data_IF_319440410391
#
_entry.id   IF_319440410391
#
_cell.length_a   1.000
_cell.length_b   1.000
_cell.length_c   1.000
_cell.angle_alpha   90.00
_cell.angle_beta   90.00
_cell.angle_gamma   90.00
#
_symmetry.space_group_name_H-M   'P 1'
#
loop_
_entity.id
_entity.type
_entity.pdbx_description
1 polymer ?
#
# COMPACT_ATOMS: atom_id res chain seq x y z
N UNK A 1 43.26 44.40 32.56
CA UNK A 1 41.41 44.28 31.86
C UNK A 1 41.37 43.87 30.36
N UNK A 2 42.13 44.10 29.60
CA UNK A 2 41.67 43.85 28.10
C UNK A 2 41.50 42.32 28.02
N UNK A 3 42.01 41.70 28.29
CA UNK A 3 42.12 40.12 28.47
C UNK A 3 41.02 39.84 28.59
N UNK A 4 40.19 39.79 29.51
CA UNK A 4 39.83 39.75 30.47
C UNK A 4 37.93 39.28 29.55
N UNK A 5 38.08 40.99 29.53
CA UNK A 5 36.83 40.77 28.22
C UNK A 5 36.49 40.16 26.42
N UNK A 6 38.25 39.97 26.10
CA UNK A 6 37.82 39.03 24.98
C UNK A 6 38.18 37.50 25.65
N UNK A 7 38.36 37.00 26.77
CA UNK A 7 37.99 35.95 27.00
C UNK A 7 36.37 35.38 26.95
N UNK A 8 35.51 36.79 27.93
CA UNK A 8 34.58 36.16 28.08
C UNK A 8 33.65 36.25 26.90
N UNK A 9 33.96 37.18 25.76
CA UNK A 9 33.49 37.32 24.70
C UNK A 9 33.27 36.23 23.69
N UNK A 10 35.19 34.93 23.88
CA UNK A 10 35.13 33.85 23.60
C UNK A 10 34.16 32.37 24.11
N UNK A 11 33.75 32.63 25.13
CA UNK A 11 33.33 31.99 25.80
C UNK A 11 31.50 32.20 25.47
N UNK A 12 30.84 33.13 25.95
CA UNK A 12 29.91 33.56 25.11
C UNK A 12 29.39 32.98 23.46
N UNK A 13 30.36 33.41 22.49
CA UNK A 13 30.16 32.80 21.64
C UNK A 13 30.27 31.64 21.38
N UNK A 14 30.84 30.55 21.99
CA UNK A 14 31.15 29.29 22.21
C UNK A 14 29.58 28.56 22.98
N UNK A 15 29.22 29.93 23.65
CA UNK A 15 27.69 29.15 24.43
C UNK A 15 26.74 29.23 23.09
N UNK A 16 26.70 30.05 22.31
CA UNK A 16 25.81 30.32 21.12
C UNK A 16 25.64 29.25 19.97
N UNK A 17 26.97 28.75 20.22
CA UNK A 17 26.98 27.74 18.52
C UNK A 17 26.64 26.14 19.62
N UNK A 18 26.02 26.10 20.65
CA UNK A 18 25.20 24.64 20.89
C UNK A 18 23.90 24.42 20.90
N UNK A 19 23.68 25.39 20.11
CA UNK A 19 21.75 24.77 20.27
C UNK A 19 21.49 24.55 18.85
N UNK A 20 22.20 23.91 18.27
CA UNK A 20 21.97 23.12 17.02
C UNK A 20 21.51 21.99 17.46
N UNK A 21 20.97 21.76 18.41
CA UNK A 21 20.03 20.00 18.93
C UNK A 21 18.84 20.57 17.96
N UNK A 22 19.29 19.69 16.60
CA UNK A 22 18.21 19.01 15.69
C UNK A 22 17.15 17.96 16.51
N UNK A 23 16.42 18.41 17.08
CA UNK A 23 15.20 17.28 17.75
C UNK A 23 14.84 16.68 16.20
N UNK A 24 15.02 15.38 16.30
CA UNK A 24 13.96 14.30 15.55
C UNK A 24 12.60 14.65 15.66
N UNK A 25 11.94 15.01 14.76
CA UNK A 25 10.59 15.40 14.70
C UNK A 25 9.91 14.40 14.40
N UNK A 26 9.04 13.68 15.09
CA UNK A 26 7.58 12.54 14.77
C UNK A 26 7.07 13.04 13.82
N UNK A 27 6.58 12.59 13.15
CA UNK A 27 5.44 13.11 11.65
C UNK A 27 3.96 11.86 12.78
N UNK A 28 2.96 12.90 12.65
CA UNK A 28 1.68 12.55 13.19
C UNK A 28 1.41 11.56 12.62
N UNK A 29 0.24 10.63 13.30
CA UNK A 29 -0.64 9.72 12.72
C UNK A 29 -1.34 10.37 11.14
N UNK A 30 -1.11 9.43 10.04
CA UNK A 30 -1.87 10.00 8.62
C UNK A 30 -3.60 9.56 8.87
N UNK A 31 -3.70 10.61 7.99
CA UNK A 31 -5.63 10.55 8.18
C UNK A 31 -6.01 9.05 7.65
N UNK A 32 -4.70 8.52 6.58
CA UNK A 32 -5.37 7.16 6.20
C UNK A 32 -4.34 6.32 6.34
N UNK A 33 -4.13 5.52 7.73
CA UNK A 33 -3.26 4.59 8.23
C UNK A 33 -2.76 3.79 7.26
N UNK A 34 -1.08 3.32 7.21
CA UNK A 34 -0.89 2.10 7.00
C UNK A 34 -1.50 0.83 7.58
N UNK A 35 -1.79 0.02 6.56
CA UNK A 35 -2.18 -1.14 7.54
C UNK A 35 -1.22 -2.66 6.70
N UNK A 36 -1.84 -3.90 6.94
CA UNK A 36 -0.89 -4.86 6.27
C UNK A 36 -2.57 -6.41 6.35
N UNK A 37 -2.16 -6.83 5.21
CA UNK A 37 -3.33 -7.62 5.03
C UNK A 37 -2.46 -9.30 4.33
N UNK A 38 -2.24 -10.42 5.20
CA UNK A 38 -1.73 -10.96 4.70
C UNK A 38 -2.51 -12.67 4.70
N UNK A 39 -1.77 -13.59 4.11
CA UNK A 39 -2.32 -14.82 3.93
C UNK A 39 -0.78 -15.82 4.30
N UNK A 40 -1.37 -16.85 5.38
CA UNK A 40 -2.29 -17.17 5.95
C UNK A 40 -2.50 -15.94 7.44
N UNK A 41 -3.74 -15.27 7.44
CA UNK A 41 -3.88 -13.78 8.15
C UNK A 41 -3.37 -14.25 10.10
N UNK A 42 -3.28 -15.29 10.29
CA UNK A 42 -2.87 -15.48 11.67
C UNK A 42 -1.80 -15.13 11.91
N UNK A 43 -1.64 -14.06 12.76
CA UNK A 43 -0.19 -13.25 12.78
C UNK A 43 0.77 -14.34 13.82
N UNK A 44 0.15 -15.85 14.57
CA UNK A 44 1.28 -16.71 15.21
C UNK A 44 1.83 -17.62 13.72
N UNK A 45 1.68 -17.89 12.59
CA UNK A 45 2.14 -18.30 11.59
C UNK A 45 2.95 -17.13 10.69
N UNK A 46 3.97 -17.88 11.08
CA UNK A 46 5.09 -16.60 9.82
C UNK A 46 5.42 -16.97 8.49
N UNK A 47 5.24 -18.55 7.90
CA UNK A 47 5.31 -18.56 6.87
C UNK A 47 3.70 -18.12 5.82
N UNK A 48 4.25 -16.84 5.61
CA UNK A 48 3.32 -16.33 4.69
C UNK A 48 2.95 -16.48 3.25
N UNK A 49 2.54 -16.81 2.82
CA UNK A 49 2.12 -16.34 0.90
C UNK A 49 1.91 -15.69 0.37
N UNK A 50 1.92 -14.34 0.83
CA UNK A 50 1.41 -13.23 0.25
C UNK A 50 1.31 -12.06 1.14
N UNK A 51 1.62 -11.16 0.96
CA UNK A 51 1.47 -9.92 1.90
C UNK A 51 1.18 -8.36 0.94
N UNK A 52 0.13 -7.95 1.65
CA UNK A 52 -0.33 -6.38 0.95
C UNK A 52 -0.16 -5.72 2.33
N UNK A 53 0.75 -4.24 1.98
CA UNK A 53 0.70 -3.38 2.51
C UNK A 53 0.29 -1.88 2.00
N UNK A 54 -0.64 -1.13 2.49
CA UNK A 54 -1.65 -0.74 1.90
C UNK A 54 -1.97 0.62 3.13
N UNK A 55 -2.37 1.82 2.33
CA UNK A 55 -3.31 2.66 3.60
C UNK A 55 -4.47 2.82 3.31
N UNK A 56 -4.88 3.19 4.12
CA UNK A 56 -6.29 2.80 4.42
C UNK A 56 -7.24 4.12 4.21
N UNK A 57 -7.34 4.91 3.46
CA UNK A 57 -8.59 5.63 3.13
C UNK A 57 -10.35 5.52 3.59
N UNK A 58 -10.57 6.78 4.27
CA UNK A 58 -11.74 6.29 4.90
C UNK A 58 -12.57 7.99 3.33
N UNK A 59 -13.85 6.94 3.51
CA UNK A 59 -15.15 7.92 2.71
C UNK A 59 -15.42 9.06 3.31
N UNK A 60 -15.86 9.33 4.29
CA UNK A 60 -16.32 10.40 5.36
C UNK A 60 -17.32 11.22 4.21
N UNK A 61 -18.06 10.16 3.94
CA UNK A 61 -19.45 10.63 3.39
C UNK A 61 -19.27 11.14 1.92
N UNK A 62 -17.86 11.05 1.36
CA UNK A 62 -17.65 11.11 -0.12
C UNK A 62 -17.76 10.03 -0.67
N UNK A 63 -18.68 10.12 -2.19
CA UNK A 63 -18.81 9.16 -3.17
C UNK A 63 -17.46 8.29 -3.35
N UNK A 64 -17.21 7.08 -3.76
CA UNK A 64 -16.24 5.77 -3.99
C UNK A 64 -15.76 6.72 -5.56
N UNK A 65 -16.57 6.88 -6.58
CA UNK A 65 -16.63 7.25 -7.63
C UNK A 65 -15.55 8.75 -7.51
N UNK A 66 -15.04 9.39 -6.60
CA UNK A 66 -14.83 10.70 -6.57
C UNK A 66 -13.64 10.30 -5.98
N UNK A 67 -13.15 9.27 -5.49
CA UNK A 67 -11.93 8.97 -4.62
C UNK A 67 -11.08 7.70 -5.49
N UNK A 68 -11.61 7.03 -6.26
CA UNK A 68 -11.52 6.11 -7.08
C UNK A 68 -12.44 5.90 -8.81
N UNK A 69 -12.04 6.92 -9.25
CA UNK A 69 -12.53 7.14 -10.40
C UNK A 69 -13.04 5.91 -11.00
N UNK A 70 -14.23 5.64 -11.90
CA UNK A 70 -14.26 3.94 -12.97
C UNK A 70 -13.38 4.49 -14.03
N UNK A 71 -12.52 3.63 -14.72
CA UNK A 71 -11.55 3.54 -15.80
C UNK A 71 -10.72 4.66 -15.27
N UNK A 72 -9.96 5.15 -14.34
CA UNK A 72 -8.53 5.62 -13.99
C UNK A 72 -7.75 4.24 -13.28
N UNK A 73 -6.67 4.23 -13.60
CA UNK A 73 -5.49 3.56 -13.03
C UNK A 73 -5.82 4.47 -10.82
N UNK A 74 -5.60 3.70 -10.08
CA UNK A 74 -5.73 4.51 -8.74
C UNK A 74 -4.84 3.08 -8.00
N UNK A 75 -4.28 3.66 -6.98
CA UNK A 75 -2.80 3.03 -6.37
C UNK A 75 -3.43 2.51 -5.58
N UNK A 76 -4.76 1.51 -5.53
CA UNK A 76 -4.93 0.28 -4.00
C UNK A 76 -5.52 0.69 -2.85
N UNK A 77 -5.44 2.45 -2.65
CA UNK A 77 -5.24 2.59 -1.44
C UNK A 77 -4.80 4.83 -1.48
N UNK A 78 -3.88 5.08 -0.66
CA UNK A 78 -3.87 6.48 -0.20
C UNK A 78 -2.22 6.38 0.04
N UNK A 79 -1.91 7.76 -0.36
CA UNK A 79 0.01 8.04 -0.25
C UNK A 79 0.43 7.11 -1.47
N UNK A 80 1.24 6.35 -1.10
CA UNK A 80 1.93 5.52 -1.64
C UNK A 80 1.31 4.29 -2.67
N UNK A 81 1.52 4.18 -3.49
CA UNK A 81 1.21 2.63 -4.00
C UNK A 81 0.69 1.78 -3.10
N UNK A 82 -0.20 0.61 -3.02
CA UNK A 82 -0.18 -0.74 -2.54
C UNK A 82 0.81 -1.71 -2.74
N UNK A 83 1.59 -2.22 -2.32
CA UNK A 83 2.83 -3.19 -2.41
C UNK A 83 2.04 -4.77 -2.26
N UNK A 84 2.18 -5.48 -2.85
CA UNK A 84 2.06 -7.04 -2.64
C UNK A 84 3.16 -7.74 -2.64
N UNK A 85 3.81 -8.55 -1.49
CA UNK A 85 4.90 -9.24 -1.81
C UNK A 85 4.29 -10.67 -1.92
N UNK A 86 4.65 -11.73 -2.65
CA UNK A 86 4.61 -12.81 -3.34
C UNK A 86 5.33 -13.85 -2.18
N UNK A 87 5.70 -14.46 -1.12
CA UNK A 87 6.49 -15.27 -0.75
C UNK A 87 6.54 -17.04 -1.48
N UNK A 88 5.65 -17.17 -1.88
CA UNK A 88 5.53 -18.23 -2.76
C UNK A 88 5.17 -18.21 -4.61
N UNK A 89 5.30 -18.61 -5.19
CA UNK A 89 4.97 -18.25 -6.77
C UNK A 89 3.35 -18.84 -6.71
N UNK A 90 2.87 -17.65 -7.68
CA UNK A 90 1.38 -18.35 -7.48
C UNK A 90 1.01 -17.73 -9.16
N UNK A 91 -0.04 -18.30 -9.40
CA UNK A 91 -0.95 -17.90 -10.73
C UNK A 91 -2.13 -16.91 -10.85
N UNK A 92 -1.99 -16.03 -11.43
CA UNK A 92 -2.84 -14.81 -11.75
C UNK A 92 -3.34 -15.36 -13.06
N UNK A 93 -4.59 -15.78 -13.30
CA UNK A 93 -4.91 -16.25 -14.08
C UNK A 93 -3.79 -17.40 -14.67
N UNK A 94 -4.13 -17.03 -16.20
CA UNK A 94 -3.03 -17.68 -16.79
C UNK A 94 -1.27 -17.11 -16.27
N UNK A 95 -1.23 -16.11 -15.58
CA UNK A 95 0.59 -15.57 -15.89
C UNK A 95 0.92 -16.10 -14.05
N UNK A 96 2.00 -16.43 -13.83
CA UNK A 96 2.86 -17.07 -13.50
C UNK A 96 3.31 -15.42 -12.87
N UNK A 97 3.21 -15.34 -11.32
CA UNK A 97 3.81 -14.45 -10.52
C UNK A 97 4.96 -15.07 -9.77
N UNK A 98 6.18 -14.51 -10.08
CA UNK A 98 6.91 -15.35 -9.51
C UNK A 98 7.04 -14.96 -7.61
N UNK A 99 7.95 -15.26 -6.52
CA UNK A 99 8.09 -14.55 -5.90
C UNK A 99 8.85 -12.81 -5.53
N UNK A 100 8.64 -11.93 -4.87
CA UNK A 100 8.84 -10.58 -4.95
C UNK A 100 7.65 -9.90 -4.72
N UNK A 101 8.07 -8.52 -4.45
CA UNK A 101 7.38 -7.34 -4.48
C UNK A 101 7.54 -7.04 -5.47
N UNK A 102 5.94 -6.48 -5.60
CA UNK A 102 5.46 -5.52 -7.06
C UNK A 102 4.36 -4.65 -6.20
N UNK A 103 4.26 -3.53 -7.01
CA UNK A 103 3.09 -2.87 -7.02
C UNK A 103 1.40 -3.31 -7.51
N UNK A 104 0.73 -2.70 -6.24
CA UNK A 104 -0.65 -3.48 -6.87
C UNK A 104 -1.34 -2.04 -7.30
N UNK A 105 -2.33 -1.89 -8.33
CA UNK A 105 -2.35 -1.07 -8.80
C UNK A 105 -4.73 -1.62 -9.20
N UNK A 106 -5.24 -0.86 -9.24
CA UNK A 106 -6.42 -1.29 -9.26
C UNK A 106 -6.66 -0.28 -10.57
N UNK A 107 -8.07 -0.32 -11.86
CA UNK A 107 -8.74 -0.03 -12.42
C UNK A 107 -10.50 -0.43 -11.72
N UNK A 108 -11.17 0.65 -11.33
CA UNK A 108 -12.39 0.40 -11.13
C UNK A 108 -13.00 0.51 -12.02
N UNK A 109 -13.89 -0.60 -12.33
CA UNK A 109 -15.26 -0.15 -13.66
C UNK A 109 -16.58 -0.88 -12.59
N UNK A 110 -17.37 -0.47 -13.65
CA UNK A 110 -19.03 -0.83 -13.06
C UNK A 110 -19.65 -2.24 -12.67
N UNK A 111 -19.30 -2.88 -13.82
CA UNK A 111 -19.26 -4.68 -13.28
C UNK A 111 -18.46 -5.25 -12.65
N UNK A 112 -16.80 -4.65 -13.40
CA UNK A 112 -15.68 -5.68 -12.69
C UNK A 112 -14.72 -4.74 -12.19
N UNK A 113 -13.79 -5.35 -11.80
CA UNK A 113 -12.81 -4.65 -11.28
C UNK A 113 -11.34 -4.73 -11.59
N UNK A 114 -10.28 -4.25 -12.22
CA UNK A 114 -8.90 -4.86 -13.00
C UNK A 114 -8.34 -4.48 -12.10
N UNK A 115 -7.45 -5.40 -11.66
CA UNK A 115 -6.26 -5.56 -10.01
C UNK A 115 -4.83 -5.68 -11.36
N UNK A 116 -3.96 -4.48 -11.04
CA UNK A 116 -2.78 -4.63 -11.91
C UNK A 116 -1.61 -5.29 -11.30
N UNK A 117 -1.08 -6.22 -11.20
CA UNK A 117 0.51 -6.44 -10.42
C UNK A 117 1.50 -5.81 -11.52
N UNK A 118 1.97 -4.68 -10.87
CA UNK A 118 3.47 -3.76 -11.79
C UNK A 118 4.93 -3.89 -10.71
N UNK A 119 5.70 -4.06 -11.80
CA UNK A 119 7.02 -5.06 -11.13
C UNK A 119 7.45 -3.37 -10.62
N UNK A 120 7.84 -1.98 -10.48
CA UNK A 120 8.04 -1.14 -10.45
C UNK A 120 7.30 -1.26 -9.17
N UNK A 121 8.19 -0.53 -7.97
CA UNK A 121 8.14 -0.49 -6.56
C UNK A 121 8.26 0.87 -6.01
N UNK A 122 7.37 1.31 -4.88
CA UNK A 122 8.02 2.58 -3.93
C UNK A 122 7.59 3.66 -4.66
N UNK A 123 6.12 3.78 -5.49
CA UNK A 123 5.59 4.74 -6.22
C UNK A 123 4.73 5.34 -5.29
N UNK A 124 4.62 6.81 -6.04
CA UNK A 124 3.72 7.64 -5.01
C UNK A 124 2.34 7.73 -5.90
N UNK A 125 1.44 7.50 -5.56
CA UNK A 125 0.31 7.32 -5.95
C UNK A 125 0.32 6.43 -7.31
N UNK A 126 -0.59 7.17 -8.27
CA UNK A 126 -0.34 6.28 -9.82
C UNK A 126 -0.12 7.39 -10.46
N UNK A 127 0.87 8.64 -10.17
CA UNK A 127 1.44 9.04 -10.89
C UNK A 127 2.27 8.69 -12.03
N UNK A 128 3.13 7.97 -11.22
CA UNK A 128 4.78 7.46 -12.32
C UNK A 128 3.81 5.99 -13.02
N UNK A 129 2.89 5.37 -12.71
CA UNK A 129 2.33 3.93 -13.37
C UNK A 129 2.59 4.01 -14.86
N UNK A 130 3.42 2.85 -15.01
CA UNK A 130 3.85 2.70 -16.22
C UNK A 130 3.22 1.22 -17.34
N UNK A 131 2.39 1.04 -17.58
CA UNK A 131 2.10 -0.18 -18.25
C UNK A 131 3.23 -1.31 -18.72
N UNK A 132 4.06 -0.86 -19.21
CA UNK A 132 5.16 -1.71 -19.94
C UNK A 132 5.77 -2.60 -18.66
N UNK A 133 5.80 -2.49 -17.23
CA UNK A 133 6.48 -2.78 -16.46
C UNK A 133 4.86 -3.77 -15.83
N UNK A 134 3.51 -4.08 -15.90
CA UNK A 134 2.55 -4.90 -15.83
C UNK A 134 3.09 -6.21 -16.11
N UNK A 135 2.87 -7.56 -14.75
CA UNK A 135 3.35 -8.74 -15.06
C UNK A 135 2.09 -9.16 -14.82
N UNK A 136 1.03 -8.81 -14.63
CA UNK A 136 -0.05 -9.58 -14.41
C UNK A 136 -1.36 -8.54 -14.32
N UNK A 137 -2.38 -8.55 -15.11
CA UNK A 137 -3.50 -7.77 -15.45
C UNK A 137 -4.57 -9.16 -15.14
N UNK A 138 -5.59 -8.99 -14.15
CA UNK A 138 -6.78 -10.09 -13.61
C UNK A 138 -7.90 -9.09 -13.14
N UNK A 139 -9.14 -9.77 -14.06
CA UNK A 139 -10.68 -8.91 -13.56
C UNK A 139 -10.99 -9.71 -12.09
N UNK A 140 -11.86 -8.67 -11.34
CA UNK A 140 -11.73 -8.90 -10.23
C UNK A 140 -13.47 -8.77 -10.06
N UNK A 141 -14.65 -9.72 -9.38
CA UNK A 141 -15.79 -9.42 -9.79
C UNK A 141 -16.27 -8.53 -8.98
N UNK A 142 -17.50 -8.26 -8.49
CA UNK A 142 -17.45 -7.31 -7.75
C UNK A 142 -18.82 -7.64 -6.98
N UNK A 143 -19.01 -7.65 -5.68
CA UNK A 143 -20.07 -7.71 -4.41
C UNK A 143 -20.69 -7.01 -3.70
N UNK A 144 -21.53 -6.60 -3.48
CA UNK A 144 -22.04 -5.38 -2.47
C UNK A 144 -21.52 -5.70 -1.20
N UNK A 145 -20.55 -4.56 -0.94
CA UNK A 145 -19.98 -4.44 0.47
C UNK A 145 -20.41 -2.75 1.12
N UNK A 146 -20.23 -2.85 2.45
CA UNK A 146 -20.19 -1.67 3.11
C UNK A 146 -18.82 -1.45 4.18
N UNK A 147 -18.08 -0.82 3.73
CA UNK A 147 -16.67 -0.70 4.01
C UNK A 147 -16.52 1.18 4.36
N UNK A 148 -16.22 1.85 5.37
CA UNK A 148 -15.90 2.81 5.64
C UNK A 148 -14.45 3.22 4.98
N UNK A 149 -13.94 2.32 5.52
CA UNK A 149 -12.47 2.26 5.32
C UNK A 149 -12.21 1.69 4.32
N UNK A 150 -11.29 1.87 3.34
CA UNK A 150 -10.85 0.94 2.33
C UNK A 150 -9.80 -0.31 3.47
N UNK A 151 -10.19 -1.54 3.01
CA UNK A 151 -9.98 -2.90 3.49
C UNK A 151 -9.51 -3.99 2.75
N UNK A 152 -8.41 -4.56 2.92
CA UNK A 152 -8.02 -5.68 1.96
C UNK A 152 -7.97 -7.04 3.31
N UNK A 153 -8.67 -8.73 2.30
CA UNK A 153 -8.83 -9.62 3.36
C UNK A 153 -8.08 -10.44 2.25
N UNK A 154 -8.05 -11.58 2.98
CA UNK A 154 -7.74 -13.25 2.06
C UNK A 154 -8.57 -14.03 2.63
N UNK A 155 -9.60 -15.08 1.92
CA UNK A 155 -10.11 -16.11 2.00
C UNK A 155 -9.08 -17.08 1.59
N UNK A 156 -8.90 -18.47 1.97
CA UNK A 156 -8.40 -19.73 1.36
C UNK A 156 -9.93 -20.29 0.61
N UNK A 157 -8.99 -20.83 -0.51
CA UNK A 157 -9.89 -21.24 -1.25
C UNK A 157 -9.45 -22.76 -1.70
N UNK A 158 -10.17 -23.89 -2.45
CA UNK A 158 -9.19 -25.14 -2.80
C UNK A 158 -8.26 -25.13 -3.22
N UNK A 159 -8.00 -24.19 -4.50
CA UNK A 159 -6.60 -24.45 -5.13
C UNK A 159 -5.87 -22.66 -4.86
N UNK A 160 -6.15 -22.66 -4.15
CA UNK A 160 -5.35 -20.69 -4.00
C UNK A 160 -6.12 -19.76 -2.72
N UNK A 161 -6.09 -18.96 -3.10
CA UNK A 161 -6.55 -17.54 -2.29
C UNK A 161 -7.69 -16.84 -3.29
N UNK A 162 -8.48 -16.28 -2.40
CA UNK A 162 -8.92 -15.58 -3.30
C UNK A 162 -8.04 -13.36 -2.04
N UNK A 163 -8.23 -12.49 -2.66
CA UNK A 163 -7.98 -11.50 -2.38
C UNK A 163 -9.42 -10.69 -2.78
N UNK A 164 -9.67 -9.94 -1.72
CA UNK A 164 -10.52 -8.97 -1.43
C UNK A 164 -10.74 -7.51 -1.29
N UNK A 165 -11.06 -6.73 -1.75
CA UNK A 165 -11.04 -5.37 -1.79
C UNK A 165 -11.89 -4.96 -1.63
N UNK A 166 -12.53 -4.25 0.14
CA UNK A 166 -14.10 -3.85 0.41
C UNK A 166 -13.49 -1.92 0.81
N UNK A 167 -14.42 -1.27 -0.39
CA UNK A 167 -14.61 0.00 -0.05
C UNK A 167 -15.90 0.67 -0.31
N UNK A 168 -16.64 1.09 0.73
CA UNK A 168 -17.94 1.66 0.23
C UNK A 168 -18.80 0.57 -0.10
N UNK A 169 -19.64 0.94 -1.04
CA UNK A 169 -20.85 0.02 -1.70
C UNK A 169 -19.81 -1.42 -2.15
N UNK A 170 -19.18 -1.18 -2.53
CA UNK A 170 -18.02 -2.50 -3.33
C UNK A 170 -17.38 -3.06 -2.29
N UNK A 171 -17.29 -4.95 -3.20
CA UNK A 171 -16.26 -5.52 -2.47
C UNK A 171 -15.53 -6.29 -3.80
N UNK A 172 -14.49 -6.09 -4.48
CA UNK A 172 -13.81 -6.62 -5.42
C UNK A 172 -12.80 -7.75 -5.19
N UNK A 173 -13.13 -8.62 -5.66
CA UNK A 173 -12.79 -9.88 -5.15
C UNK A 173 -11.99 -10.81 -6.78
N UNK A 174 -10.98 -10.97 -6.72
CA UNK A 174 -9.75 -11.90 -7.29
C UNK A 174 -9.24 -13.25 -7.13
N UNK A 175 -8.80 -14.07 -7.45
CA UNK A 175 -8.16 -15.26 -7.01
C UNK A 175 -6.70 -15.45 -7.36
N UNK A 176 -6.07 -15.89 -6.56
CA UNK A 176 -4.74 -16.53 -6.90
C UNK A 176 -4.70 -17.72 -6.73
N UNK A 177 -3.99 -18.85 -7.66
CA UNK A 177 -3.84 -19.65 -7.55
C UNK A 177 -2.89 -20.53 -7.61
N UNK A 178 -3.07 -21.67 -6.46
CA UNK A 178 -1.67 -22.04 -6.63
C UNK A 178 -0.84 -22.87 -7.84
N UNK A 179 0.55 -23.05 -7.52
CA UNK A 179 1.07 -23.18 -8.98
C UNK A 179 1.03 -24.98 -8.99
N UNK A 180 0.28 -25.65 -10.28
CA UNK A 180 0.30 -26.83 -10.02
C UNK A 180 2.04 -27.68 -10.59
N UNK A 181 2.73 -28.62 -9.68
CA UNK A 181 3.80 -29.10 -10.27
C UNK A 181 3.83 -30.29 -11.46
#
# INVERSE_FOLDING_TARGET
MKNLKSTILFFALALMTSQLTFSQEFKKLDKSPMDVASFPSSYKISDKTVKVTYSRPQLKGRALSKLAPAGKVWRTGANEAAQITFYKPMMAGKTLIKPGTYSLFTIPGEKEWTMIINSEINLWGAYYYNQKYDVATIQATITKGETEAFSIAFTEVDNGIEMHLGWGPVIATTNFTNVVE
#
